data_IF_169674402339
#
_entry.id   IF_169674402339
#
_cell.length_a   1.000
_cell.length_b   1.000
_cell.length_c   1.000
_cell.angle_alpha   90.00
_cell.angle_beta   90.00
_cell.angle_gamma   90.00
#
_symmetry.space_group_name_H-M   'P 1'
#
loop_
_entity.id
_entity.type
_entity.pdbx_description
1 polymer ?
#
# COMPACT_ATOMS: atom_id res chain seq x y z
N UNK A 1 -3.42 -11.72 -61.82
CA UNK A 1 -4.65 -12.20 -62.47
C UNK A 1 -5.94 -12.70 -61.14
N UNK A 2 -6.92 -12.02 -61.58
CA UNK A 2 -8.37 -11.84 -60.05
C UNK A 2 -8.61 -13.49 -60.29
N UNK A 3 -8.95 -14.08 -59.76
CA UNK A 3 -9.65 -15.64 -59.37
C UNK A 3 -10.77 -15.20 -57.91
N UNK A 4 -12.01 -15.22 -58.30
CA UNK A 4 -13.21 -14.90 -57.60
C UNK A 4 -13.30 -15.47 -56.26
N UNK A 5 -14.26 -15.18 -55.51
CA UNK A 5 -14.62 -16.01 -54.07
C UNK A 5 -16.02 -16.89 -54.62
N UNK A 6 -16.22 -17.77 -54.26
CA UNK A 6 -17.34 -18.39 -54.03
C UNK A 6 -17.91 -18.76 -52.79
N UNK A 7 -18.78 -18.25 -52.30
CA UNK A 7 -19.25 -18.65 -50.73
C UNK A 7 -19.96 -19.53 -50.54
N UNK A 8 -19.81 -20.34 -49.78
CA UNK A 8 -20.94 -21.63 -49.87
C UNK A 8 -21.01 -21.78 -48.67
N UNK A 9 -21.50 -21.47 -47.41
CA UNK A 9 -22.35 -21.49 -46.31
C UNK A 9 -22.83 -22.29 -46.26
N UNK A 10 -23.70 -23.21 -45.64
CA UNK A 10 -24.52 -23.05 -44.07
C UNK A 10 -23.41 -24.03 -43.05
N UNK A 11 -23.14 -23.89 -41.88
CA UNK A 11 -23.77 -24.33 -40.33
C UNK A 11 -22.95 -25.64 -40.05
N UNK A 12 -22.81 -26.09 -38.81
CA UNK A 12 -22.37 -25.35 -37.75
C UNK A 12 -21.46 -25.87 -36.85
N UNK A 13 -20.27 -25.55 -36.28
CA UNK A 13 -19.93 -26.21 -34.75
C UNK A 13 -19.02 -27.43 -34.60
N UNK A 14 -17.41 -26.75 -34.51
CA UNK A 14 -17.09 -26.61 -33.35
C UNK A 14 -15.54 -26.09 -33.34
N UNK A 15 -15.25 -25.16 -32.62
CA UNK A 15 -14.08 -24.58 -32.09
C UNK A 15 -12.53 -25.11 -33.34
N UNK A 16 -12.48 -24.03 -34.36
CA UNK A 16 -11.42 -23.67 -34.51
C UNK A 16 -11.73 -22.47 -34.42
N UNK A 17 -11.57 -21.66 -32.97
CA UNK A 17 -11.24 -20.40 -33.01
C UNK A 17 -9.80 -19.81 -32.57
N UNK A 18 -9.39 -19.21 -33.62
CA UNK A 18 -8.38 -18.38 -34.02
C UNK A 18 -7.43 -18.13 -32.56
N UNK A 19 -6.18 -18.62 -32.64
CA UNK A 19 -5.16 -17.57 -32.51
C UNK A 19 -5.18 -16.08 -32.82
N UNK A 20 -7.05 -15.63 -32.39
CA UNK A 20 -6.04 -13.83 -32.17
C UNK A 20 -5.44 -13.44 -30.88
N UNK A 21 -4.76 -12.96 -31.37
CA UNK A 21 -4.38 -11.85 -30.20
C UNK A 21 -5.06 -11.36 -29.19
N UNK A 22 -4.69 -12.52 -27.86
CA UNK A 22 -4.98 -11.73 -26.76
C UNK A 22 -4.58 -10.80 -26.95
N UNK A 23 -4.52 -9.90 -27.30
CA UNK A 23 -3.81 -8.36 -27.08
C UNK A 23 -3.93 -8.09 -25.53
N UNK A 24 -2.25 -8.15 -25.11
CA UNK A 24 -2.13 -7.96 -23.56
C UNK A 24 -3.05 -6.37 -23.38
N UNK A 25 -4.19 -6.68 -23.20
CA UNK A 25 -4.96 -5.53 -22.69
C UNK A 25 -4.48 -5.10 -21.46
N UNK A 26 -2.93 -4.80 -21.84
CA UNK A 26 -2.65 -3.79 -20.38
C UNK A 26 -3.82 -2.55 -20.37
N UNK A 27 -4.56 -2.73 -19.78
CA UNK A 27 -5.82 -2.19 -19.30
C UNK A 27 -4.68 -1.06 -18.65
N UNK A 28 -5.43 0.69 -19.45
CA UNK A 28 -5.00 1.46 -18.88
C UNK A 28 -5.47 1.82 -17.36
N UNK A 29 -4.04 1.10 -16.46
CA UNK A 29 -4.13 1.60 -14.80
C UNK A 29 -3.56 3.09 -15.04
N UNK A 30 -4.89 3.96 -15.64
CA UNK A 30 -4.94 5.27 -15.12
C UNK A 30 -3.99 5.63 -13.99
N UNK A 31 -3.22 6.01 -13.92
CA UNK A 31 -2.11 6.38 -12.71
C UNK A 31 -2.50 7.50 -12.49
N UNK A 32 -2.82 7.55 -11.23
CA UNK A 32 -2.80 8.45 -10.12
C UNK A 32 -2.30 9.27 -9.19
N UNK A 33 -2.53 10.64 -8.53
CA UNK A 33 -1.43 10.96 -7.76
C UNK A 33 -2.88 10.73 -6.14
N UNK A 34 -1.78 10.71 -5.74
CA UNK A 34 -2.46 10.82 -3.82
C UNK A 34 -1.09 10.86 -2.88
N UNK A 35 -1.63 12.37 -2.01
CA UNK A 35 -1.11 12.22 -1.00
C UNK A 35 -1.63 11.92 0.09
N UNK A 36 -0.54 11.05 0.92
CA UNK A 36 -0.64 10.57 2.35
C UNK A 36 0.15 11.44 3.83
N UNK A 37 -0.47 11.42 4.31
CA UNK A 37 -0.13 12.44 5.60
C UNK A 37 -0.83 11.35 6.97
N UNK A 38 0.47 11.54 7.84
CA UNK A 38 0.45 11.13 9.03
C UNK A 38 0.68 12.09 9.99
N UNK A 39 -0.21 11.87 11.13
CA UNK A 39 -0.07 12.77 12.43
C UNK A 39 0.11 11.80 12.94
N UNK A 40 1.36 11.89 13.88
CA UNK A 40 2.04 11.04 14.57
C UNK A 40 2.08 11.59 15.43
N UNK A 41 1.63 11.09 17.03
CA UNK A 41 1.63 11.83 18.51
C UNK A 41 3.35 11.73 18.81
N UNK A 42 3.67 12.56 19.33
CA UNK A 42 4.75 12.56 20.20
C UNK A 42 4.70 11.92 21.57
N UNK A 43 5.79 10.58 21.85
CA UNK A 43 5.74 9.90 22.94
C UNK A 43 7.06 10.16 23.91
N UNK A 44 6.53 10.41 25.04
CA UNK A 44 7.80 11.02 25.83
C UNK A 44 8.04 9.18 26.24
N UNK A 45 9.32 8.86 26.63
CA UNK A 45 9.89 7.78 27.03
C UNK A 45 11.03 7.79 27.18
N UNK A 46 11.53 7.04 28.04
CA UNK A 46 13.47 6.23 27.68
C UNK A 46 13.28 4.96 26.69
N UNK A 47 14.58 5.07 25.93
CA UNK A 47 14.76 3.90 25.66
C UNK A 47 14.84 2.53 26.62
N UNK A 48 13.93 1.83 26.48
CA UNK A 48 14.14 0.40 26.82
C UNK A 48 14.28 -0.61 25.94
N UNK A 49 14.80 -2.13 26.08
CA UNK A 49 15.09 -2.77 25.12
C UNK A 49 14.12 -3.19 24.39
N UNK A 50 12.91 -3.23 24.65
CA UNK A 50 11.29 -3.37 24.59
C UNK A 50 11.36 -2.27 23.00
N UNK A 51 11.47 -0.99 23.55
CA UNK A 51 11.18 -0.34 22.50
C UNK A 51 12.40 -0.67 21.86
N UNK A 52 13.67 -0.45 21.92
CA UNK A 52 15.13 -0.97 20.81
C UNK A 52 14.41 -2.07 20.41
N UNK A 53 13.85 -3.26 20.79
CA UNK A 53 13.22 -4.35 19.69
C UNK A 53 12.49 -3.81 18.47
N UNK A 54 11.44 -2.97 19.24
CA UNK A 54 10.45 -2.47 18.07
C UNK A 54 11.21 -2.15 16.93
N UNK A 55 12.01 -0.58 17.07
CA UNK A 55 12.67 0.09 16.39
C UNK A 55 13.87 -0.82 15.48
N UNK A 56 14.08 -1.68 16.05
CA UNK A 56 14.43 -3.01 15.10
C UNK A 56 14.19 -3.50 14.20
N UNK A 57 12.43 -3.88 14.62
CA UNK A 57 11.59 -4.37 13.47
C UNK A 57 11.50 -3.25 12.34
N UNK A 58 11.07 -2.06 12.72
CA UNK A 58 10.49 -0.80 11.92
C UNK A 58 12.00 -0.70 10.58
N UNK A 59 13.04 -1.25 10.98
CA UNK A 59 14.40 -1.10 10.49
C UNK A 59 14.82 0.76 10.43
N UNK A 60 15.68 1.06 9.34
CA UNK A 60 15.94 2.07 9.42
C UNK A 60 15.56 3.25 9.00
N UNK A 61 14.31 3.63 9.00
CA UNK A 61 12.99 4.77 8.53
C UNK A 61 11.79 5.14 9.82
N UNK A 62 12.61 5.52 10.78
CA UNK A 62 11.23 5.79 11.64
C UNK A 62 9.87 6.54 11.38
N UNK A 63 9.85 6.77 9.95
CA UNK A 63 8.29 7.22 9.75
C UNK A 63 7.79 6.61 8.38
N UNK A 64 6.98 5.45 7.65
CA UNK A 64 7.06 4.90 6.51
C UNK A 64 5.85 4.26 6.25
N UNK A 65 5.38 4.23 5.31
CA UNK A 65 4.39 3.61 4.57
C UNK A 65 5.07 2.43 3.93
N UNK A 66 4.09 1.33 3.46
CA UNK A 66 4.08 0.20 2.71
C UNK A 66 2.97 0.36 1.76
N UNK A 67 3.23 0.52 0.82
CA UNK A 67 1.71 0.85 -0.36
C UNK A 67 2.39 -0.81 -1.35
N UNK A 68 0.90 -1.77 -1.19
CA UNK A 68 0.70 -3.16 -1.50
C UNK A 68 1.09 -2.68 -3.30
N UNK A 69 0.67 -1.87 -4.04
CA UNK A 69 0.65 -1.34 -5.69
C UNK A 69 2.33 -1.35 -5.79
N UNK A 70 3.52 -1.18 -5.04
CA UNK A 70 4.72 -1.04 -4.95
C UNK A 70 5.72 -2.34 -4.38
N UNK A 71 4.62 -3.19 -3.71
CA UNK A 71 5.34 -4.39 -2.92
C UNK A 71 5.54 -5.56 -4.23
N UNK A 72 5.11 -5.28 -5.20
CA UNK A 72 5.30 -6.09 -6.62
C UNK A 72 6.21 -5.62 -7.62
N UNK A 73 6.57 -4.71 -7.44
CA UNK A 73 7.86 -4.14 -8.17
C UNK A 73 9.47 -4.99 -7.73
N UNK A 74 9.80 -6.01 -9.14
CA UNK A 74 11.08 -6.57 -8.83
C UNK A 74 11.93 -5.84 -8.78
N UNK A 75 12.91 -6.27 -7.67
CA UNK A 75 14.10 -6.44 -7.18
C UNK A 75 14.74 -6.49 -5.81
N UNK A 76 14.89 -7.88 -5.48
CA UNK A 76 15.95 -8.46 -4.34
C UNK A 76 16.76 -7.51 -3.60
N UNK A 77 16.85 -6.53 -3.97
CA UNK A 77 18.54 -5.52 -3.12
C UNK A 77 18.27 -4.32 -2.65
N UNK A 78 17.21 -3.50 -2.82
CA UNK A 78 16.99 -2.40 -2.33
C UNK A 78 15.22 -3.12 -1.38
N UNK A 79 15.06 -2.52 -0.30
CA UNK A 79 14.04 -2.68 0.19
C UNK A 79 12.94 -2.06 -0.08
N UNK A 80 12.40 -2.33 -1.55
CA UNK A 80 11.54 -1.13 -2.22
C UNK A 80 10.16 -1.17 -2.11
N UNK A 81 9.73 -1.37 -0.85
CA UNK A 81 8.32 -1.48 -0.82
C UNK A 81 8.33 -0.13 0.34
N UNK A 82 9.33 0.09 1.19
CA UNK A 82 9.29 1.15 2.34
C UNK A 82 9.28 3.17 1.44
N UNK A 83 7.94 3.44 1.74
CA UNK A 83 8.41 5.08 1.61
C UNK A 83 8.43 5.86 2.74
N UNK A 84 9.64 6.26 2.89
CA UNK A 84 10.01 7.17 3.89
C UNK A 84 8.78 8.37 4.14
N UNK A 85 7.95 8.55 5.12
CA UNK A 85 7.28 9.86 5.36
C UNK A 85 8.32 11.23 5.65
N UNK A 86 7.97 11.88 5.05
CA UNK A 86 8.79 13.74 4.90
C UNK A 86 8.65 14.17 6.12
N UNK A 87 8.73 14.51 7.01
CA UNK A 87 8.47 15.80 8.33
C UNK A 87 8.25 17.32 7.77
N UNK A 88 6.84 17.12 7.64
CA UNK A 88 6.23 18.91 7.08
C UNK A 88 6.28 19.76 7.57
N UNK A 89 5.29 19.18 9.13
CA UNK A 89 5.38 20.09 10.17
C UNK A 89 6.16 19.11 11.59
N UNK A 90 5.92 19.93 12.27
CA UNK A 90 6.28 19.16 14.13
C UNK A 90 4.73 17.64 14.37
N UNK A 91 5.47 16.61 13.85
CA UNK A 91 4.68 15.59 14.31
C UNK A 91 3.50 15.25 13.31
N UNK A 92 3.86 15.69 12.26
CA UNK A 92 3.12 15.59 10.86
C UNK A 92 4.17 15.19 9.57
N UNK A 93 4.02 14.11 8.71
CA UNK A 93 5.02 13.89 8.10
C UNK A 93 3.93 13.23 7.04
N UNK A 94 4.48 13.32 5.64
CA UNK A 94 3.74 13.11 4.67
C UNK A 94 4.56 12.69 3.23
N UNK A 95 3.83 12.08 2.52
CA UNK A 95 4.23 11.45 1.14
C UNK A 95 3.38 11.49 -0.23
N UNK A 96 4.04 12.09 -1.30
CA UNK A 96 3.16 12.03 -2.59
C UNK A 96 3.63 10.61 -3.39
N UNK A 97 2.67 9.92 -3.82
CA UNK A 97 2.47 8.99 -4.68
C UNK A 97 1.84 9.43 -6.26
N UNK A 98 2.46 9.47 -7.21
CA UNK A 98 2.38 9.86 -8.79
C UNK A 98 1.87 8.89 -9.45
N UNK A 99 1.88 7.17 -8.92
CA UNK A 99 1.74 6.00 -9.61
C UNK A 99 1.07 4.90 -9.15
N UNK A 100 -0.19 5.56 -8.42
CA UNK A 100 -1.33 4.74 -7.64
C UNK A 100 -2.28 4.36 -8.55
N UNK A 101 -2.89 2.83 -9.05
CA UNK A 101 -3.81 2.58 -9.77
C UNK A 101 -4.88 3.08 -9.64
N UNK A 102 -5.73 3.60 -10.38
CA UNK A 102 -6.79 4.37 -10.16
C UNK A 102 -7.62 2.90 -10.48
N UNK A 103 -9.09 3.61 -9.73
CA UNK A 103 -9.91 2.49 -9.86
C UNK A 103 -9.62 0.74 -9.46
N UNK A 104 -9.11 0.63 -8.29
CA UNK A 104 -9.10 -0.56 -7.72
C UNK A 104 -9.00 -0.32 -5.95
N UNK A 105 -8.87 -1.34 -5.45
CA UNK A 105 -8.47 -1.42 -3.91
C UNK A 105 -7.12 -1.41 -3.90
N UNK A 106 -6.70 -0.60 -3.34
CA UNK A 106 -5.12 -0.90 -2.91
C UNK A 106 -4.82 -0.44 -1.16
N UNK A 107 -3.85 -1.20 -0.39
CA UNK A 107 -3.68 -1.43 1.16
C UNK A 107 -2.67 -0.59 0.92
N UNK A 108 -2.49 -0.10 2.67
CA UNK A 108 -1.24 0.69 2.65
C UNK A 108 -0.75 0.42 3.99
N UNK A 109 0.05 -0.27 4.52
CA UNK A 109 0.76 -0.13 5.70
C UNK A 109 1.48 0.87 6.22
N UNK A 110 0.83 1.22 7.32
CA UNK A 110 1.30 2.71 8.41
C UNK A 110 2.68 2.17 8.88
N UNK A 111 3.81 2.82 9.32
CA UNK A 111 4.39 2.81 10.79
C UNK A 111 4.93 4.18 10.97
N UNK A 112 5.03 4.07 12.50
CA UNK A 112 4.96 5.37 12.97
C UNK A 112 5.99 4.87 14.11
N UNK A 113 7.21 5.40 14.27
CA UNK A 113 7.85 4.90 15.56
C UNK A 113 7.58 5.67 16.86
N UNK A 114 7.17 6.86 17.06
CA UNK A 114 6.33 6.86 17.80
C UNK A 114 5.51 5.96 18.88
N UNK A 115 4.76 4.65 18.58
CA UNK A 115 3.75 3.78 18.71
C UNK A 115 4.88 2.92 19.60
N UNK A 116 6.52 2.56 19.11
CA UNK A 116 7.13 2.14 20.20
C UNK A 116 7.27 2.55 21.25
N UNK A 117 7.11 3.88 21.60
CA UNK A 117 7.00 4.33 22.89
C UNK A 117 6.23 4.24 23.64
N UNK A 118 5.09 4.18 23.22
CA UNK A 118 3.76 4.46 23.45
C UNK A 118 3.05 2.95 24.00
N UNK A 119 3.57 2.20 23.38
CA UNK A 119 2.82 0.73 23.84
C UNK A 119 4.51 0.09 23.29
N UNK A 120 5.57 0.32 24.49
CA UNK A 120 6.33 -0.86 24.79
C UNK A 120 6.17 -2.55 25.22
N UNK A 121 6.52 -3.35 24.21
CA UNK A 121 5.55 -5.10 24.57
C UNK A 121 6.72 -5.06 25.77
N UNK A 122 6.59 -5.56 26.80
CA UNK A 122 7.10 -5.87 28.26
C UNK A 122 7.13 -7.20 27.87
N UNK A 123 8.13 -8.14 27.86
CA UNK A 123 8.67 -9.49 27.84
C UNK A 123 8.08 -10.09 28.81
N UNK A 124 7.27 -11.41 28.32
CA UNK A 124 7.06 -12.01 29.23
C UNK A 124 5.14 -12.19 30.11
N UNK A 125 4.39 -10.59 29.33
CA UNK A 125 3.05 -10.17 30.37
C UNK A 125 2.01 -11.26 29.05
N UNK A 126 0.89 -11.25 29.45
CA UNK A 126 0.03 -11.96 28.92
C UNK A 126 -0.33 -11.23 27.23
N UNK A 127 0.15 -10.14 27.06
CA UNK A 127 0.31 -9.89 25.73
C UNK A 127 1.52 -10.49 24.50
N UNK A 128 2.29 -11.63 25.00
CA UNK A 128 2.89 -12.47 24.18
C UNK A 128 2.14 -13.78 23.70
N UNK A 129 1.47 -13.93 22.60
CA UNK A 129 2.54 -14.45 21.90
C UNK A 129 2.91 -14.10 20.41
N UNK A 130 4.32 -13.56 20.45
CA UNK A 130 4.80 -13.53 19.16
C UNK A 130 4.69 -11.86 18.46
N UNK A 131 4.20 -11.52 19.30
CA UNK A 131 3.87 -10.02 18.26
C UNK A 131 4.54 -8.73 18.94
N UNK A 132 5.74 -8.53 19.03
CA UNK A 132 6.16 -7.40 19.46
C UNK A 132 5.83 -6.04 18.64
N UNK A 133 5.09 -4.87 19.37
CA UNK A 133 4.86 -3.90 18.63
C UNK A 133 5.62 -3.75 16.98
N UNK A 134 5.70 -3.75 16.00
CA UNK A 134 6.09 -3.23 15.20
C UNK A 134 5.43 -1.28 15.14
N UNK A 135 5.98 -0.32 15.35
CA UNK A 135 5.62 0.95 15.27
C UNK A 135 4.50 0.98 14.19
N UNK A 136 2.94 0.64 14.77
CA UNK A 136 1.87 0.64 13.67
C UNK A 136 1.04 2.01 14.25
N UNK A 137 0.17 2.19 12.79
CA UNK A 137 -0.61 3.67 13.12
C UNK A 137 -1.65 3.00 13.47
N UNK A 138 -2.56 3.29 14.80
CA UNK A 138 -4.01 2.71 14.86
C UNK A 138 -5.00 4.19 14.25
N UNK A 139 -4.49 5.30 14.05
CA UNK A 139 -5.42 6.48 13.70
C UNK A 139 -4.42 7.60 13.02
N UNK A 140 -5.06 8.61 12.70
CA UNK A 140 -3.98 9.84 12.44
C UNK A 140 -3.47 9.75 10.84
N UNK A 141 -4.29 9.29 10.08
CA UNK A 141 -3.87 9.06 8.75
C UNK A 141 -4.77 9.45 7.82
N UNK A 142 -4.26 10.28 6.51
CA UNK A 142 -5.59 11.02 5.97
C UNK A 142 -4.41 10.93 4.46
N UNK A 143 -5.69 10.48 3.60
CA UNK A 143 -5.15 10.22 1.95
C UNK A 143 -6.16 11.75 1.18
N UNK A 144 -5.47 12.78 0.83
CA UNK A 144 -5.80 13.50 0.00
C UNK A 144 -6.35 14.55 0.67
N UNK A 145 -6.02 15.03 2.22
CA UNK A 145 -6.57 15.37 3.26
C UNK A 145 -8.03 14.92 3.90
N UNK A 146 -8.31 13.83 3.05
CA UNK A 146 -9.71 12.61 3.54
C UNK A 146 -8.90 11.46 4.39
N UNK A 147 -9.48 12.12 6.43
CA UNK A 147 -9.27 11.08 7.13
C UNK A 147 -9.26 9.57 6.72
N UNK A 148 -8.61 8.96 6.94
CA UNK A 148 -8.86 7.26 6.95
C UNK A 148 -8.81 6.47 7.94
N UNK A 149 -10.03 5.89 8.54
CA UNK A 149 -10.38 5.21 9.58
C UNK A 149 -11.39 3.38 9.47
N UNK A 150 -10.55 2.97 8.14
CA UNK A 150 -10.98 1.63 8.01
C UNK A 150 -9.35 1.09 8.00
N UNK A 151 -9.38 -0.07 9.04
CA UNK A 151 -8.35 -0.92 8.82
C UNK A 151 -8.58 -2.03 8.59
N UNK A 152 -7.67 -2.61 7.48
CA UNK A 152 -7.98 -4.12 7.12
C UNK A 152 -6.52 -5.05 7.37
N UNK A 153 -7.36 -5.42 8.42
CA UNK A 153 -6.19 -6.14 9.42
C UNK A 153 -5.44 -5.36 10.78
N UNK A 154 -4.86 -5.99 11.01
CA UNK A 154 -4.08 -5.30 12.37
C UNK A 154 -2.89 -4.20 12.21
N UNK A 155 -2.35 -4.07 10.79
CA UNK A 155 -1.67 -3.35 9.86
C UNK A 155 -1.90 -2.20 8.98
N UNK A 156 -3.07 -2.59 8.05
CA UNK A 156 -3.07 -2.04 6.71
C UNK A 156 -3.76 -1.13 6.76
N UNK A 157 -4.43 -0.30 6.20
CA UNK A 157 -5.29 0.75 6.05
C UNK A 157 -5.96 -0.20 4.01
N UNK A 158 -7.15 0.86 4.10
CA UNK A 158 -7.52 0.58 2.66
C UNK A 158 -7.73 1.95 2.42
N UNK A 159 -7.90 1.70 0.93
CA UNK A 159 -8.04 3.02 -0.15
C UNK A 159 -8.54 2.38 -1.29
N UNK A 160 -9.56 3.01 -1.71
CA UNK A 160 -10.31 3.01 -3.10
C UNK A 160 -9.81 4.28 -3.94
N UNK A 161 -9.16 4.11 -4.79
CA UNK A 161 -9.07 5.42 -5.52
C UNK A 161 -9.72 5.12 -6.87
N UNK A 162 -10.26 6.61 -7.05
CA UNK A 162 -10.97 6.48 -8.09
C UNK A 162 -10.68 6.98 -9.64
N UNK A 163 -10.95 7.22 -10.69
CA UNK A 163 -10.52 7.59 -11.74
C UNK A 163 -9.89 9.06 -12.02
N UNK A 164 -10.43 10.29 -10.79
CA UNK A 164 -10.17 11.08 -10.74
C UNK A 164 -9.08 11.39 -9.46
N UNK A 165 -8.64 10.31 -9.28
CA UNK A 165 -7.64 10.45 -7.86
C UNK A 165 -8.30 10.36 -7.12
N UNK A 166 -9.16 10.42 -6.84
CA UNK A 166 -10.25 10.86 -5.28
C UNK A 166 -9.81 9.66 -4.65
N UNK A 167 -10.05 10.02 -3.35
CA UNK A 167 -9.55 8.71 -2.12
C UNK A 167 -11.65 8.24 -1.55
N UNK A 168 -12.02 7.11 -1.37
CA UNK A 168 -12.95 6.81 -0.51
C UNK A 168 -12.88 5.47 0.26
N UNK A 169 -13.55 6.06 1.38
CA UNK A 169 -13.49 5.17 2.59
C UNK A 169 -14.41 3.75 2.65
#
# INVERSE_FOLDING_TARGET
MKRRCWILLPMLASLATDCQDASRATAPTTVTSVEITLESQPASGARTPAVNACLERLGSVAQHVRPSWRDNYFTAQFDPARVALAQTAPNRYAASFNDVPANTQVTLTVHDENECFRRPVIPGTADEPGRLADGRVTTGVSANGTPLTRVVGADALLLIVGTDGVVSQ
#
